data_IF_951974330491
#
_entry.id   IF_951974330491
#
_cell.length_a   1.000
_cell.length_b   1.000
_cell.length_c   1.000
_cell.angle_alpha   90.00
_cell.angle_beta   90.00
_cell.angle_gamma   90.00
#
_symmetry.space_group_name_H-M   'P 1'
#
loop_
_entity.id
_entity.type
_entity.pdbx_description
1 polymer ?
#
# COMPACT_ATOMS: atom_id res chain seq x y z
N UNK A 1 82.26 -23.96 20.98
CA UNK A 1 81.20 -23.72 22.03
C UNK A 1 79.97 -22.80 21.09
N UNK A 2 79.65 -22.70 20.99
CA UNK A 2 78.51 -22.49 19.88
C UNK A 2 78.63 -20.70 19.77
N UNK A 3 78.35 -20.07 18.57
CA UNK A 3 77.74 -18.90 18.02
C UNK A 3 76.66 -18.29 18.41
N UNK A 4 76.64 -16.69 19.08
CA UNK A 4 75.41 -16.46 19.66
C UNK A 4 75.48 -14.68 18.14
N UNK A 5 74.67 -14.94 17.16
CA UNK A 5 74.95 -14.41 16.11
C UNK A 5 73.78 -12.98 16.64
N UNK A 6 73.97 -12.10 17.11
CA UNK A 6 73.16 -10.98 17.21
C UNK A 6 73.32 -9.83 15.88
N UNK A 7 72.20 -10.42 14.94
CA UNK A 7 72.43 -9.52 13.77
C UNK A 7 71.01 -8.29 14.74
N UNK A 8 71.99 -6.92 14.72
CA UNK A 8 71.58 -5.50 15.19
C UNK A 8 70.79 -5.07 13.82
N UNK A 9 69.80 -5.33 13.54
CA UNK A 9 69.28 -4.83 12.58
C UNK A 9 68.97 -3.08 12.43
N UNK A 10 69.30 -2.49 11.57
CA UNK A 10 70.10 -1.07 11.50
C UNK A 10 68.64 -0.12 11.96
N UNK A 11 68.29 0.56 12.60
CA UNK A 11 67.67 1.29 12.78
C UNK A 11 67.61 3.17 12.13
N UNK A 12 67.90 2.77 11.07
CA UNK A 12 67.77 3.74 10.03
C UNK A 12 66.45 4.28 9.71
N UNK A 13 66.84 5.54 10.32
CA UNK A 13 65.38 6.45 10.62
C UNK A 13 64.67 6.82 9.53
N UNK A 14 63.56 6.50 8.90
CA UNK A 14 63.49 7.36 7.55
C UNK A 14 63.41 8.39 6.99
N UNK A 15 63.70 9.55 8.28
CA UNK A 15 63.47 11.21 7.91
C UNK A 15 65.23 11.30 7.47
N UNK A 16 65.18 11.47 6.13
CA UNK A 16 67.01 11.40 5.94
C UNK A 16 67.06 13.16 5.53
N UNK A 17 65.80 14.06 5.68
CA UNK A 17 66.59 15.48 5.93
C UNK A 17 65.41 16.75 6.92
N UNK A 18 65.90 17.54 6.83
CA UNK A 18 65.15 18.45 7.73
C UNK A 18 63.72 18.72 7.32
N UNK A 19 63.56 19.19 5.75
CA UNK A 19 62.66 19.17 5.34
C UNK A 19 61.22 18.07 5.34
N UNK A 20 62.36 16.69 5.10
CA UNK A 20 61.14 15.70 5.59
C UNK A 20 60.41 15.79 6.91
N UNK A 21 61.12 15.56 8.22
CA UNK A 21 60.92 15.86 9.51
C UNK A 21 60.09 17.06 9.80
N UNK A 22 59.89 18.27 9.45
CA UNK A 22 58.96 19.37 9.05
C UNK A 22 57.68 18.59 8.36
N UNK A 23 57.57 18.08 7.43
CA UNK A 23 56.37 17.93 7.20
C UNK A 23 55.36 16.50 7.66
N UNK A 24 56.85 15.45 7.97
CA UNK A 24 56.28 14.48 8.76
C UNK A 24 55.35 14.71 10.04
N UNK A 25 55.71 15.79 10.78
CA UNK A 25 55.32 16.60 12.15
C UNK A 25 54.08 17.27 11.72
N UNK A 26 54.00 18.51 10.53
CA UNK A 26 52.98 18.76 10.22
C UNK A 26 51.90 18.08 9.69
N UNK A 27 52.55 16.74 9.22
CA UNK A 27 51.10 16.00 8.93
C UNK A 27 50.57 15.27 9.90
N UNK A 28 51.50 14.76 11.11
CA UNK A 28 50.95 14.43 12.16
C UNK A 28 49.57 14.83 13.25
N UNK A 29 49.63 16.29 12.79
CA UNK A 29 48.84 16.91 13.74
C UNK A 29 47.48 17.27 12.58
N UNK A 30 47.89 17.71 11.31
CA UNK A 30 46.64 18.04 10.24
C UNK A 30 46.16 16.68 10.45
N UNK A 31 46.43 15.44 9.69
CA UNK A 31 45.63 14.64 9.17
C UNK A 31 44.91 14.18 10.62
N UNK A 32 45.01 13.95 11.47
CA UNK A 32 44.22 13.79 12.55
C UNK A 32 43.00 14.58 13.19
N UNK A 33 43.16 16.01 12.82
CA UNK A 33 43.05 17.57 12.90
C UNK A 33 41.58 17.14 11.79
N UNK A 34 42.04 17.36 10.56
CA UNK A 34 41.00 16.89 9.35
C UNK A 34 39.99 15.46 9.64
N UNK A 35 40.63 14.61 10.29
CA UNK A 35 39.54 13.02 10.30
C UNK A 35 38.70 13.39 11.42
N UNK A 36 39.01 14.22 12.43
CA UNK A 36 38.33 14.29 13.17
C UNK A 36 37.00 15.47 13.14
N UNK A 37 37.21 16.04 12.02
CA UNK A 37 36.13 16.98 11.41
C UNK A 37 35.48 16.20 10.59
N UNK A 38 35.83 15.50 9.56
CA UNK A 38 35.46 14.65 8.47
C UNK A 38 34.57 13.75 9.78
N UNK A 39 34.60 13.24 10.56
CA UNK A 39 33.84 12.18 11.26
C UNK A 39 33.25 12.80 12.25
N UNK A 40 33.25 14.36 12.79
CA UNK A 40 32.36 14.91 12.99
C UNK A 40 31.16 15.50 11.85
N UNK A 41 31.39 15.89 10.41
CA UNK A 41 30.39 16.25 9.77
C UNK A 41 29.81 14.86 9.48
N UNK A 42 30.29 13.62 9.12
CA UNK A 42 30.23 12.70 9.06
C UNK A 42 28.72 12.10 9.98
N UNK A 43 29.28 11.67 11.35
CA UNK A 43 28.26 12.05 12.59
C UNK A 43 26.80 12.99 12.92
N UNK A 44 27.10 13.98 12.70
CA UNK A 44 26.31 15.22 12.17
C UNK A 44 25.20 15.21 11.04
N UNK A 45 25.65 14.65 9.82
CA UNK A 45 25.03 14.35 9.06
C UNK A 45 23.97 12.75 9.05
N UNK A 46 23.95 12.40 9.84
CA UNK A 46 23.61 10.97 10.85
C UNK A 46 22.34 11.33 11.73
N UNK A 47 21.14 11.45 10.74
CA UNK A 47 19.71 12.01 11.80
C UNK A 47 19.57 10.97 12.81
N UNK A 48 20.11 11.34 14.30
CA UNK A 48 19.52 11.38 15.27
C UNK A 48 18.49 11.49 15.64
N UNK A 49 17.53 10.82 15.10
CA UNK A 49 16.10 10.85 15.70
C UNK A 49 16.46 10.24 17.23
N UNK A 50 16.52 11.71 17.47
CA UNK A 50 16.33 12.07 19.39
C UNK A 50 15.35 11.09 19.98
N UNK A 51 15.24 10.21 21.12
CA UNK A 51 14.47 9.72 22.13
C UNK A 51 13.54 10.73 22.79
N UNK A 52 13.66 12.33 22.38
CA UNK A 52 12.38 13.01 22.08
C UNK A 52 11.94 13.27 21.14
N UNK A 53 11.80 13.15 19.87
CA UNK A 53 10.67 12.84 18.81
C UNK A 53 8.93 12.57 19.08
N UNK A 54 9.18 11.72 20.84
CA UNK A 54 7.47 11.27 20.96
C UNK A 54 6.91 12.61 21.55
N UNK A 55 7.73 13.81 21.52
CA UNK A 55 7.17 15.21 22.55
C UNK A 55 7.13 16.33 21.36
N UNK A 56 7.29 16.02 20.06
CA UNK A 56 7.28 17.38 18.96
C UNK A 56 6.21 17.59 18.52
N UNK A 57 5.84 18.75 18.56
CA UNK A 57 3.90 19.45 18.45
C UNK A 57 3.96 18.72 17.12
N UNK A 58 4.61 18.22 15.63
CA UNK A 58 4.45 17.63 14.67
C UNK A 58 4.15 16.48 14.95
N UNK A 59 3.99 15.59 15.60
CA UNK A 59 4.20 14.21 16.26
C UNK A 59 2.96 13.88 16.87
N UNK A 60 2.64 15.09 17.62
CA UNK A 60 1.29 15.49 18.57
C UNK A 60 0.26 15.38 17.23
N UNK A 61 0.23 16.77 16.91
CA UNK A 61 -0.53 16.62 16.01
C UNK A 61 -0.91 16.37 15.08
N UNK A 62 -0.03 15.10 14.22
CA UNK A 62 -0.44 13.67 13.41
C UNK A 62 -1.12 12.53 14.00
N UNK A 63 -1.28 12.71 15.46
CA UNK A 63 -1.97 12.01 16.22
C UNK A 63 -3.30 12.19 16.23
N UNK A 64 -3.99 13.49 16.43
CA UNK A 64 -4.51 14.23 16.86
C UNK A 64 -5.40 14.57 15.28
N UNK A 65 -4.99 13.87 14.39
CA UNK A 65 -5.20 14.06 13.03
C UNK A 65 -6.88 12.79 13.41
N UNK A 66 -8.02 13.49 12.54
CA UNK A 66 -9.01 12.68 12.82
C UNK A 66 -8.46 11.23 11.87
N UNK A 67 -9.34 10.73 12.26
CA UNK A 67 -9.16 9.05 11.99
C UNK A 67 -10.05 8.38 10.77
N UNK A 68 -11.07 9.21 10.94
CA UNK A 68 -12.67 9.15 10.16
C UNK A 68 -13.06 10.37 9.41
N UNK A 69 -12.98 10.40 8.09
CA UNK A 69 -14.07 11.16 7.52
C UNK A 69 -15.52 10.74 7.29
N UNK A 70 -16.24 11.52 7.95
CA UNK A 70 -17.80 11.07 8.14
C UNK A 70 -18.75 12.28 6.50
N UNK A 71 -19.01 11.41 5.37
CA UNK A 71 -19.87 12.13 4.50
C UNK A 71 -20.99 12.15 5.26
N UNK A 72 -21.39 13.53 5.50
CA UNK A 72 -22.84 13.63 6.18
C UNK A 72 -23.62 13.90 4.89
N UNK A 73 -24.83 12.69 4.74
CA UNK A 73 -25.32 12.14 3.58
C UNK A 73 -26.62 12.92 3.63
N UNK A 74 -27.42 14.17 2.91
CA UNK A 74 -28.46 14.58 3.37
C UNK A 74 -29.45 13.52 2.79
N UNK A 75 -30.49 13.17 3.36
CA UNK A 75 -31.26 12.11 3.72
C UNK A 75 -32.74 13.11 2.75
N UNK A 76 -32.36 14.09 2.18
CA UNK A 76 -33.51 14.39 1.77
C UNK A 76 -32.88 14.90 0.02
N UNK A 77 -31.76 14.43 -0.20
CA UNK A 77 -30.91 14.72 -1.18
C UNK A 77 -31.50 13.86 -2.43
N UNK A 78 -31.85 13.80 -3.91
CA UNK A 78 -32.38 12.68 -4.35
C UNK A 78 -30.95 11.85 -4.93
N UNK A 79 -31.77 10.40 -4.90
CA UNK A 79 -30.78 9.28 -5.14
C UNK A 79 -30.38 9.28 -6.68
N UNK A 80 -29.10 9.44 -6.85
CA UNK A 80 -28.89 9.08 -8.45
C UNK A 80 -28.13 8.13 -8.62
N UNK A 81 -28.66 7.15 -9.11
CA UNK A 81 -28.60 5.50 -9.57
C UNK A 81 -27.43 5.77 -10.00
N UNK A 82 -26.42 4.85 -9.82
CA UNK A 82 -24.94 4.37 -10.43
C UNK A 82 -25.21 2.86 -10.97
N UNK A 83 -24.71 2.93 -12.65
CA UNK A 83 -24.83 2.51 -13.53
C UNK A 83 -24.65 0.87 -13.38
N UNK A 84 -24.45 -0.38 -14.09
CA UNK A 84 -24.22 -1.62 -13.57
C UNK A 84 -22.54 -1.74 -13.16
N UNK A 85 -22.22 -1.14 -14.54
CA UNK A 85 -20.92 -1.10 -14.74
C UNK A 85 -20.01 -0.17 -13.40
N UNK A 86 -20.66 1.00 -13.21
CA UNK A 86 -19.93 1.56 -12.17
C UNK A 86 -19.84 0.83 -11.01
N UNK A 87 -20.83 -0.20 -10.55
CA UNK A 87 -21.53 -0.80 -9.06
C UNK A 87 -20.57 -1.75 -9.24
N UNK A 88 -20.42 -2.69 -10.66
CA UNK A 88 -19.64 -3.29 -10.79
C UNK A 88 -18.39 -2.93 -10.31
N UNK A 89 -17.21 -1.87 -10.92
CA UNK A 89 -15.93 -1.48 -11.00
C UNK A 89 -15.38 -1.05 -9.02
N UNK A 90 -16.66 -0.39 -8.62
CA UNK A 90 -16.34 -0.24 -7.15
C UNK A 90 -16.47 -1.61 -6.17
N UNK A 91 -17.72 -2.20 -5.89
CA UNK A 91 -17.39 -3.04 -4.95
C UNK A 91 -17.85 -4.32 -5.35
N UNK A 92 -17.60 -4.77 -7.20
CA UNK A 92 -17.92 -6.57 -7.49
C UNK A 92 -16.78 -7.15 -7.94
N UNK A 93 -15.94 -6.15 -8.42
CA UNK A 93 -14.47 -5.99 -9.19
C UNK A 93 -13.56 -6.45 -8.41
N UNK A 94 -13.76 -6.71 -7.20
CA UNK A 94 -12.52 -6.74 -6.00
C UNK A 94 -12.42 -7.90 -5.81
N UNK A 95 -13.46 -8.64 -6.30
CA UNK A 95 -13.40 -10.57 -6.06
C UNK A 95 -13.92 -10.89 -7.87
N UNK A 96 -14.72 -10.27 -8.27
CA UNK A 96 -15.14 -10.95 -9.50
C UNK A 96 -14.06 -10.95 -10.70
N UNK A 97 -12.59 -9.37 -10.65
CA UNK A 97 -12.29 -9.39 -11.79
C UNK A 97 -11.11 -10.14 -11.94
N UNK A 98 -11.01 -10.93 -11.11
CA UNK A 98 -9.62 -12.17 -10.64
C UNK A 98 -10.43 -13.53 -10.41
N UNK A 99 -11.51 -13.62 -9.77
CA UNK A 99 -11.99 -14.59 -9.44
C UNK A 99 -11.30 -15.40 -7.92
N UNK A 100 -11.25 -14.07 -7.52
CA UNK A 100 -10.78 -14.48 -6.02
C UNK A 100 -11.80 -14.99 -5.02
N UNK A 101 -10.97 -16.14 -4.16
CA UNK A 101 -11.76 -16.90 -3.28
C UNK A 101 -12.83 -17.58 -3.68
N UNK A 102 -12.76 -17.91 -5.19
CA UNK A 102 -13.95 -19.07 -6.32
C UNK A 102 -15.12 -18.08 -6.55
N UNK A 103 -14.84 -16.79 -6.90
CA UNK A 103 -15.84 -16.10 -7.44
C UNK A 103 -15.51 -16.11 -8.83
N UNK A 104 -17.04 -16.21 -9.45
CA UNK A 104 -17.28 -16.30 -10.73
C UNK A 104 -16.20 -15.03 -11.74
N UNK A 105 -15.45 -15.35 -12.44
CA UNK A 105 -14.58 -14.38 -13.14
C UNK A 105 -15.70 -13.37 -14.37
N UNK A 106 -15.26 -12.50 -14.05
CA UNK A 106 -16.16 -11.54 -14.88
C UNK A 106 -15.89 -11.44 -16.72
N UNK A 107 -16.86 -12.25 -17.44
CA UNK A 107 -16.63 -12.40 -19.13
C UNK A 107 -16.23 -13.82 -18.56
N UNK A 108 -15.75 -14.46 -18.17
CA UNK A 108 -15.40 -16.12 -18.02
C UNK A 108 -16.88 -16.66 -18.01
N UNK A 109 -17.42 -17.41 -19.78
CA UNK A 109 -18.23 -17.88 -19.84
C UNK A 109 -18.73 -19.53 -19.23
N UNK A 110 -17.51 -19.72 -18.87
CA UNK A 110 -17.55 -21.21 -18.46
C UNK A 110 -17.95 -21.46 -16.61
N UNK A 111 -17.47 -19.99 -16.23
CA UNK A 111 -17.96 -19.63 -14.61
C UNK A 111 -19.25 -18.90 -14.73
N UNK A 112 -19.87 -18.45 -15.94
CA UNK A 112 -21.08 -17.83 -15.65
C UNK A 112 -22.43 -19.05 -16.20
N UNK A 113 -21.96 -19.80 -17.03
CA UNK A 113 -23.47 -20.76 -18.24
C UNK A 113 -23.95 -21.19 -16.96
N UNK A 114 -23.22 -22.02 -15.81
CA UNK A 114 -24.37 -22.74 -15.08
C UNK A 114 -24.87 -21.82 -13.86
N UNK A 115 -24.67 -20.67 -13.62
CA UNK A 115 -25.04 -19.48 -13.19
C UNK A 115 -26.14 -18.84 -13.44
N UNK A 116 -26.06 -18.43 -15.16
CA UNK A 116 -27.16 -17.74 -15.87
C UNK A 116 -27.99 -18.75 -15.94
N UNK A 117 -28.33 -20.18 -16.03
CA UNK A 117 -29.22 -20.82 -16.15
C UNK A 117 -30.21 -21.03 -14.64
N UNK A 118 -30.07 -20.18 -13.64
CA UNK A 118 -30.27 -20.13 -12.51
C UNK A 118 -31.29 -18.93 -12.51
N UNK A 119 -31.37 -18.32 -13.78
CA UNK A 119 -32.02 -17.18 -14.06
C UNK A 119 -31.71 -15.92 -13.01
N UNK A 120 -32.23 -14.64 -13.55
CA UNK A 120 -32.01 -13.79 -12.76
C UNK A 120 -32.11 -13.13 -11.14
N UNK A 121 -33.04 -13.52 -10.93
CA UNK A 121 -33.93 -13.62 -9.65
C UNK A 121 -32.91 -14.41 -8.86
N UNK A 122 -32.44 -15.90 -9.22
CA UNK A 122 -31.55 -16.96 -8.29
C UNK A 122 -30.12 -16.12 -8.40
N UNK A 123 -30.00 -14.97 -9.28
CA UNK A 123 -28.45 -14.68 -8.65
C UNK A 123 -28.54 -13.41 -7.99
N UNK A 124 -29.27 -12.84 -8.16
CA UNK A 124 -29.97 -11.64 -7.14
C UNK A 124 -30.26 -11.68 -5.90
N UNK A 125 -30.97 -13.38 -5.54
CA UNK A 125 -30.92 -13.63 -4.26
C UNK A 125 -29.54 -13.88 -3.77
N UNK A 126 -28.70 -14.71 -4.22
CA UNK A 126 -27.44 -14.97 -4.36
C UNK A 126 -26.65 -13.51 -3.68
N UNK A 127 -26.79 -12.40 -4.54
CA UNK A 127 -26.29 -11.77 -3.72
C UNK A 127 -26.36 -10.58 -2.91
N UNK A 128 -28.13 -10.55 -2.70
CA UNK A 128 -28.64 -10.14 -1.45
C UNK A 128 -28.28 -10.90 -0.33
N UNK A 129 -28.48 -11.70 -0.56
CA UNK A 129 -27.83 -12.95 0.91
C UNK A 129 -27.02 -13.29 1.24
N UNK A 130 -26.02 -12.85 -0.06
CA UNK A 130 -24.66 -13.99 0.25
C UNK A 130 -24.27 -15.63 -0.24
N UNK A 131 -23.29 -15.94 -0.87
CA UNK A 131 -22.97 -17.72 -1.23
C UNK A 131 -21.66 -17.63 -0.69
N UNK A 132 -21.37 -18.62 -0.17
CA UNK A 132 -19.73 -19.11 0.11
C UNK A 132 -18.79 -17.75 0.36
N UNK A 133 -17.72 -17.54 0.12
CA UNK A 133 -17.23 -16.52 0.44
C UNK A 133 -17.68 -14.84 -0.29
N UNK A 134 -18.46 -14.63 -0.28
CA UNK A 134 -19.52 -13.62 -1.35
C UNK A 134 -20.08 -13.21 0.13
N UNK A 135 -19.97 -11.92 0.22
CA UNK A 135 -20.85 -11.22 1.91
C UNK A 135 -22.12 -11.16 1.06
N UNK A 136 -23.30 -10.62 2.07
CA UNK A 136 -24.44 -10.48 1.58
C UNK A 136 -24.22 -8.80 1.15
N UNK A 137 -25.22 -8.70 0.01
CA UNK A 137 -25.36 -7.32 -0.79
C UNK A 137 -23.99 -7.13 -1.58
N UNK A 138 -22.79 -7.67 -1.87
CA UNK A 138 -21.31 -7.83 -1.61
C UNK A 138 -20.79 -6.72 -0.55
N UNK A 139 -21.24 -6.94 0.78
CA UNK A 139 -20.33 -6.32 2.05
C UNK A 139 -20.81 -5.26 1.81
N UNK A 140 -22.17 -4.49 1.20
CA UNK A 140 -22.76 -2.90 1.62
C UNK A 140 -24.07 -2.83 2.21
N UNK A 141 -24.29 -1.65 2.56
CA UNK A 141 -26.04 -1.72 3.07
C UNK A 141 -26.91 -1.18 2.21
N UNK A 142 -27.81 -1.34 2.09
CA UNK A 142 -29.27 -0.22 1.38
C UNK A 142 -29.14 0.85 1.28
N UNK A 143 -28.31 1.87 2.14
CA UNK A 143 -28.11 2.88 2.23
C UNK A 143 -26.99 3.09 1.17
N UNK A 144 -26.10 2.73 1.44
CA UNK A 144 -24.63 2.78 0.43
C UNK A 144 -25.30 2.24 -1.01
N UNK A 145 -26.28 1.68 -1.71
CA UNK A 145 -26.68 0.69 -2.76
C UNK A 145 -27.79 0.11 -2.68
N UNK A 146 -28.51 0.54 -3.26
CA UNK A 146 -30.44 0.43 -3.77
C UNK A 146 -29.70 -1.04 -4.48
N UNK A 147 -31.01 -1.89 -3.94
CA UNK A 147 -31.50 -3.20 -4.83
C UNK A 147 -31.40 -2.78 -6.10
N UNK A 148 -32.02 -1.91 -6.70
CA UNK A 148 -31.79 -1.61 -8.05
C UNK A 148 -30.62 -1.66 -8.60
N UNK A 149 -29.50 -0.87 -7.81
CA UNK A 149 -27.98 -0.95 -8.17
C UNK A 149 -27.57 -2.26 -8.56
N UNK A 150 -27.74 -3.03 -7.37
CA UNK A 150 -27.20 -4.19 -6.86
C UNK A 150 -27.66 -4.93 -8.89
N UNK A 151 -29.16 -4.86 -9.36
CA UNK A 151 -29.52 -5.49 -10.12
C UNK A 151 -28.96 -5.23 -11.40
N UNK A 152 -28.81 -3.98 -11.37
CA UNK A 152 -27.65 -3.41 -12.46
C UNK A 152 -26.74 -4.11 -12.70
N UNK A 153 -25.68 -4.19 -11.94
CA UNK A 153 -24.34 -4.57 -11.50
C UNK A 153 -24.50 -6.19 -11.75
N UNK A 154 -25.35 -7.07 -11.13
CA UNK A 154 -25.76 -8.34 -12.13
C UNK A 154 -26.32 -8.55 -13.19
N UNK A 155 -26.86 -7.42 -13.90
CA UNK A 155 -27.09 -8.03 -15.74
C UNK A 155 -25.78 -7.62 -16.04
N UNK A 156 -24.69 -6.71 -15.42
CA UNK A 156 -23.94 -5.98 -16.40
C UNK A 156 -22.94 -7.43 -16.47
N UNK A 157 -22.78 -8.14 -15.32
CA UNK A 157 -21.68 -9.60 -15.10
C UNK A 157 -22.23 -10.57 -16.16
N UNK A 158 -23.52 -10.88 -15.61
CA UNK A 158 -24.09 -12.10 -16.07
C UNK A 158 -23.87 -11.39 -17.90
N UNK A 159 -24.07 -10.73 -18.23
CA UNK A 159 -24.73 -10.35 -19.89
C UNK A 159 -22.75 -10.49 -19.99
N UNK A 160 -21.60 -10.06 -19.68
CA UNK A 160 -20.51 -9.96 -19.75
C UNK A 160 -19.78 -11.95 -19.75
N UNK A 161 -20.96 -12.69 -18.96
CA UNK A 161 -21.02 -13.91 -19.28
C UNK A 161 -21.43 -14.86 -20.21
N UNK A 162 -22.32 -14.10 -21.03
CA UNK A 162 -23.14 -14.68 -22.22
C UNK A 162 -24.70 -14.17 -21.69
N UNK A 163 -25.09 -13.62 -20.76
CA UNK A 163 -26.67 -13.69 -20.54
C UNK A 163 -27.08 -12.50 -21.56
N UNK A 164 -28.23 -12.79 -21.44
CA UNK A 164 -29.07 -11.25 -22.03
C UNK A 164 -30.37 -11.23 -21.30
N UNK A 165 -29.94 -10.86 -20.20
CA UNK A 165 -30.90 -10.18 -18.88
C UNK A 165 -31.76 -8.66 -19.40
N UNK A 166 -33.32 -8.58 -19.19
CA UNK A 166 -33.56 -7.45 -19.52
C UNK A 166 -32.67 -6.28 -18.24
N UNK A 167 -32.69 -5.16 -18.77
CA UNK A 167 -32.24 -3.80 -17.26
C UNK A 167 -33.36 -3.81 -17.13
N UNK A 168 -33.07 -3.90 -15.11
CA UNK A 168 -33.88 -3.32 -14.63
C UNK A 168 -35.04 -2.08 -14.77
N UNK A 169 -36.18 -2.93 -14.22
CA UNK A 169 -36.82 -1.42 -14.29
C UNK A 169 -36.53 -0.49 -13.32
N UNK A 170 -36.21 0.74 -12.78
CA UNK A 170 -35.98 2.05 -12.52
C UNK A 170 -37.04 2.30 -11.52
N UNK A 171 -36.71 2.14 -10.55
CA UNK A 171 -37.93 2.63 -9.38
C UNK A 171 -38.13 3.78 -9.61
N UNK A 172 -39.74 3.79 -8.99
CA UNK A 172 -40.60 5.45 -9.30
C UNK A 172 -39.55 6.06 -8.51
N UNK A 173 -39.83 7.70 -8.96
CA UNK A 173 -38.66 8.62 -8.24
C UNK A 173 -39.97 9.14 -7.17
N UNK A 174 -39.26 8.76 -5.95
CA UNK A 174 -40.13 9.36 -4.66
C UNK A 174 -40.07 11.07 -4.35
#
# INVERSE_FOLDING_TARGET
>A
MSDVHNEHDEHESPIKTPKQLIAVVVAAFLVPIIVIILLVNFVGHGSTESAGAATTAEAVNDRIKPVASLEIKDPNAPRVFKTGEQVYKEICAACHATGAAGAPKYANAGDWTARIGQGFDGLMKSVINGKGAMAARAGTTPDDYADYELARAVVYMADAGGAKFPEPAAPAAA
#
